data_IF_754236723836
#
_entry.id   IF_754236723836
#
_cell.length_a   1.000
_cell.length_b   1.000
_cell.length_c   1.000
_cell.angle_alpha   90.00
_cell.angle_beta   90.00
_cell.angle_gamma   90.00
#
_symmetry.space_group_name_H-M   'P 1'
#
loop_
_entity.id
_entity.type
_entity.pdbx_description
1 polymer ?
#
# COMPACT_ATOMS: atom_id res chain seq x y z
N UNK A 1 2.52 20.74 0.23
CA UNK A 1 3.34 19.94 0.65
C UNK A 1 4.35 18.95 0.59
N UNK A 2 5.69 18.40 0.73
CA UNK A 2 6.83 17.98 0.72
C UNK A 2 6.17 16.44 -0.29
N UNK A 3 6.55 15.64 -1.07
CA UNK A 3 6.04 14.26 -1.65
C UNK A 3 6.79 13.63 -0.58
N UNK A 4 6.04 12.54 -0.45
CA UNK A 4 6.35 11.31 0.07
C UNK A 4 7.52 10.27 -0.24
N UNK A 5 7.39 10.41 -1.62
CA UNK A 5 8.19 9.62 -2.58
C UNK A 5 7.51 8.29 -2.51
N UNK A 6 6.52 7.52 -1.93
CA UNK A 6 5.80 7.23 -2.45
C UNK A 6 4.63 6.84 -3.51
N UNK A 7 4.63 5.84 -4.42
CA UNK A 7 3.76 5.49 -5.53
C UNK A 7 2.40 4.70 -5.01
N UNK A 8 1.22 5.23 -4.95
CA UNK A 8 0.27 4.22 -4.44
C UNK A 8 -0.47 3.88 -5.70
N UNK A 9 -1.02 2.57 -5.75
CA UNK A 9 -1.61 1.72 -7.11
C UNK A 9 -2.77 1.80 -6.85
N UNK A 10 -4.09 2.17 -7.80
CA UNK A 10 -5.37 1.89 -7.53
C UNK A 10 -5.60 1.58 -8.95
N UNK A 11 -6.15 0.60 -8.88
CA UNK A 11 -6.69 -0.03 -10.66
C UNK A 11 -8.08 -0.95 -10.89
N UNK A 12 -8.35 -1.43 -11.60
CA UNK A 12 -9.62 -2.05 -11.84
C UNK A 12 -9.53 -3.34 -13.14
N UNK A 13 -7.88 -3.87 -13.21
CA UNK A 13 -7.17 -5.21 -13.10
C UNK A 13 -7.44 -6.69 -12.75
N UNK A 14 -8.10 -6.55 -11.72
CA UNK A 14 -8.25 -7.20 -10.55
C UNK A 14 -7.14 -8.45 -10.08
N UNK A 15 -7.08 -8.96 -9.45
CA UNK A 15 -5.75 -10.16 -8.52
C UNK A 15 -5.81 -11.14 -9.29
N UNK A 16 -6.36 -11.61 -10.39
CA UNK A 16 -6.01 -12.59 -11.12
C UNK A 16 -5.34 -12.77 -12.22
N UNK A 17 -5.04 -12.19 -12.60
CA UNK A 17 -4.11 -11.35 -13.58
C UNK A 17 -2.31 -10.77 -13.68
N UNK A 18 -1.39 -11.18 -14.39
CA UNK A 18 -0.45 -10.85 -14.06
C UNK A 18 -0.07 -9.20 -13.82
N UNK A 19 -1.28 -8.55 -14.17
CA UNK A 19 -0.89 -7.20 -14.70
C UNK A 19 -0.16 -6.33 -13.85
N UNK A 20 -0.89 -6.90 -12.46
CA UNK A 20 -0.02 -5.51 -11.43
C UNK A 20 1.16 -6.00 -11.19
N UNK A 21 1.76 -7.07 -11.08
CA UNK A 21 2.90 -7.70 -10.62
C UNK A 21 3.98 -7.00 -12.82
N UNK A 22 3.84 -7.04 -13.53
CA UNK A 22 4.04 -6.71 -14.62
C UNK A 22 4.59 -4.88 -14.47
N UNK A 23 3.30 -4.18 -13.87
CA UNK A 23 3.67 -2.45 -13.95
C UNK A 23 4.20 -2.15 -12.81
N UNK A 24 4.45 -2.84 -11.67
CA UNK A 24 5.47 -2.49 -10.77
C UNK A 24 6.88 -3.26 -11.11
N UNK A 25 7.21 -4.67 -11.59
CA UNK A 25 8.44 -4.64 -12.70
C UNK A 25 8.98 -3.47 -13.56
N UNK A 26 8.05 -2.89 -14.83
CA UNK A 26 8.13 -1.48 -15.04
C UNK A 26 8.66 -0.65 -14.16
N UNK A 27 7.79 -0.04 -12.81
CA UNK A 27 8.07 0.70 -11.80
C UNK A 27 9.55 0.88 -11.61
N UNK A 28 9.96 -0.85 -10.66
CA UNK A 28 11.26 -1.04 -10.60
C UNK A 28 12.15 -1.01 -10.95
N UNK A 29 12.22 -1.26 -12.43
CA UNK A 29 12.59 -1.67 -13.90
C UNK A 29 13.87 0.31 -13.88
N UNK A 30 12.31 1.32 -13.60
CA UNK A 30 12.94 2.73 -14.08
C UNK A 30 13.70 3.18 -12.90
N UNK A 31 12.78 2.80 -11.33
CA UNK A 31 13.29 3.38 -10.43
C UNK A 31 13.62 2.19 -8.94
N UNK A 32 14.59 1.46 -9.25
CA UNK A 32 14.48 0.45 -8.37
C UNK A 32 14.65 0.63 -6.68
N UNK A 33 14.41 1.71 -6.29
CA UNK A 33 14.31 2.37 -4.72
C UNK A 33 12.97 2.81 -4.72
N UNK A 34 11.91 2.83 -5.73
CA UNK A 34 10.59 3.07 -5.43
C UNK A 34 9.86 2.23 -4.42
N UNK A 35 8.87 3.38 -3.54
CA UNK A 35 8.00 2.58 -2.77
C UNK A 35 6.90 2.48 -3.20
N UNK A 36 6.07 1.14 -3.56
CA UNK A 36 4.70 1.46 -4.22
C UNK A 36 4.22 0.44 -3.35
N UNK A 37 2.49 0.88 -2.78
CA UNK A 37 1.69 0.69 -2.04
C UNK A 37 0.60 0.35 -2.49
N UNK A 38 -0.24 -0.77 -3.27
CA UNK A 38 -1.34 -1.08 -3.17
C UNK A 38 -2.69 -0.81 -2.52
N UNK A 39 -3.55 0.47 -2.79
CA UNK A 39 -4.28 0.53 -2.29
C UNK A 39 -5.61 -0.63 -2.32
N UNK A 40 -6.00 -0.36 -3.79
CA UNK A 40 -6.35 -2.06 -4.00
C UNK A 40 -6.97 -2.12 -5.69
N UNK A 41 -6.90 -3.11 -6.12
CA UNK A 41 -7.03 -3.78 -7.58
C UNK A 41 -7.86 -3.87 -7.88
N UNK A 42 -9.31 -4.36 -7.24
CA UNK A 42 -10.35 -5.18 -7.04
C UNK A 42 -11.71 -3.98 -7.57
N UNK A 43 -11.37 -2.97 -8.04
CA UNK A 43 -12.22 -2.03 -8.45
C UNK A 43 -13.31 -2.86 -10.08
N UNK A 44 -14.11 -2.75 -9.99
CA UNK A 44 -14.81 -3.24 -11.23
C UNK A 44 -14.63 -1.98 -12.24
N UNK A 45 -14.28 -3.14 -13.63
CA UNK A 45 -13.85 -2.36 -14.61
C UNK A 45 -15.09 -1.33 -14.88
N UNK A 46 -14.18 0.18 -15.33
CA UNK A 46 -14.53 1.13 -15.51
C UNK A 46 -15.89 2.00 -14.29
N UNK A 47 -15.44 1.50 -13.13
CA UNK A 47 -16.22 2.41 -12.03
C UNK A 47 -16.25 3.28 -11.41
N UNK A 48 -15.57 4.26 -12.45
CA UNK A 48 -14.82 5.49 -11.69
C UNK A 48 -15.64 6.43 -10.58
N UNK A 49 -16.23 6.29 -10.50
CA UNK A 49 -16.74 6.85 -9.19
C UNK A 49 -16.31 6.08 -7.71
N UNK A 50 -16.60 4.58 -8.00
CA UNK A 50 -15.91 4.25 -6.94
C UNK A 50 -14.57 3.92 -6.67
N UNK A 51 -13.75 4.17 -7.80
CA UNK A 51 -12.39 4.15 -7.98
C UNK A 51 -11.92 5.87 -7.02
N UNK A 52 -12.92 6.98 -7.06
CA UNK A 52 -12.59 8.40 -6.71
C UNK A 52 -12.99 7.99 -5.51
N UNK A 53 -13.89 7.58 -4.95
CA UNK A 53 -14.35 7.43 -3.72
C UNK A 53 -13.33 6.63 -2.64
N UNK A 54 -12.71 5.50 -3.53
CA UNK A 54 -11.54 4.67 -2.47
C UNK A 54 -10.48 6.30 -2.43
N UNK A 55 -9.54 6.50 -3.48
CA UNK A 55 -8.54 7.51 -3.96
C UNK A 55 -9.22 8.90 -2.19
N UNK A 56 -10.33 9.02 -2.45
CA UNK A 56 -10.53 9.57 -1.40
C UNK A 56 -10.33 9.52 -0.02
N UNK A 57 -11.03 8.07 0.12
CA UNK A 57 -10.99 7.54 1.51
C UNK A 57 -9.59 7.50 1.77
N UNK A 58 -8.61 6.56 1.05
CA UNK A 58 -7.11 6.55 1.38
C UNK A 58 -6.50 7.55 2.25
N UNK A 59 -6.56 7.22 3.02
CA UNK A 59 -5.66 8.47 3.57
C UNK A 59 -4.29 8.01 4.32
N UNK A 60 -3.34 7.89 3.49
CA UNK A 60 -1.79 7.59 3.53
C UNK A 60 -1.36 8.77 4.09
N UNK A 61 -1.24 8.38 5.38
CA UNK A 61 -0.05 9.42 6.32
C UNK A 61 1.44 7.89 6.46
N UNK A 62 2.21 8.98 5.91
CA UNK A 62 3.76 8.27 6.74
C UNK A 62 4.03 7.97 7.55
N UNK A 63 3.61 6.96 8.26
CA UNK A 63 4.21 6.89 9.31
C UNK A 63 5.59 7.02 9.63
N UNK A 64 6.02 8.18 10.66
CA UNK A 64 7.17 7.84 11.18
C UNK A 64 7.56 6.69 11.96
N UNK A 65 8.98 6.12 11.56
CA UNK A 65 9.13 4.78 11.99
C UNK A 65 8.59 4.44 13.75
N UNK A 66 7.28 3.73 13.36
CA UNK A 66 6.24 3.29 14.84
C UNK A 66 6.87 2.35 14.88
N UNK A 67 7.69 2.64 16.43
CA UNK A 67 8.36 1.80 17.06
C UNK A 67 7.14 1.14 18.05
N UNK A 68 6.87 -0.31 17.65
CA UNK A 68 5.58 -0.48 17.75
C UNK A 68 6.34 -1.67 19.42
N UNK A 69 7.01 -0.81 20.23
CA UNK A 69 7.39 -0.94 21.94
C UNK A 69 6.32 -0.17 22.43
N UNK A 70 5.71 1.31 22.08
CA UNK A 70 4.68 1.38 22.98
C UNK A 70 3.87 1.51 22.95
N UNK A 71 3.03 0.57 22.27
CA UNK A 71 1.40 0.14 22.34
C UNK A 71 0.81 -0.70 22.84
N UNK A 72 1.69 -2.11 23.25
CA UNK A 72 2.04 -3.06 23.96
C UNK A 72 2.39 -2.71 25.39
N UNK A 73 1.10 -2.90 25.89
CA UNK A 73 1.61 -2.82 27.70
C UNK A 73 3.17 -4.19 27.76
N UNK A 74 4.01 -4.25 28.55
CA UNK A 74 5.10 -4.47 28.93
C UNK A 74 4.62 -6.20 28.87
N UNK A 75 3.62 -6.44 30.03
CA UNK A 75 2.86 -7.45 29.67
C UNK A 75 2.56 -8.39 28.55
N UNK A 76 2.21 -7.94 27.54
CA UNK A 76 1.94 -8.74 26.16
C UNK A 76 3.29 -8.99 24.71
N UNK A 77 4.79 -8.54 25.59
CA UNK A 77 5.54 -8.50 24.51
C UNK A 77 5.81 -10.33 24.18
N UNK A 78 5.68 -10.53 25.23
CA UNK A 78 6.09 -12.67 25.35
C UNK A 78 5.05 -12.93 24.85
N UNK A 79 3.53 -12.44 23.98
CA UNK A 79 2.83 -13.24 23.30
C UNK A 79 3.22 -13.69 21.69
N UNK A 80 4.00 -12.96 21.05
CA UNK A 80 4.65 -13.16 19.97
C UNK A 80 5.96 -13.35 19.86
N UNK A 81 6.36 -14.04 20.58
CA UNK A 81 7.96 -14.68 20.02
C UNK A 81 7.27 -15.96 19.31
N UNK A 82 7.37 -15.41 17.92
CA UNK A 82 7.66 -16.40 16.84
C UNK A 82 9.02 -16.71 16.82
N UNK A 83 9.20 -18.01 16.12
CA UNK A 83 10.18 -19.11 16.28
C UNK A 83 11.46 -17.76 15.25
#
# INVERSE_FOLDING_TARGET
>A
MKPSGIITMTTDFGVRDPYVAMIKGVILSVNPEASIVDVTHDIPPGAILQAANTIEAFHFSPMEPFTWRSLIPASEVNAYQLP
#
